data_IF_886052649317
#
_entry.id   IF_886052649317
#
_cell.length_a   1.000
_cell.length_b   1.000
_cell.length_c   1.000
_cell.angle_alpha   90.00
_cell.angle_beta   90.00
_cell.angle_gamma   90.00
#
_symmetry.space_group_name_H-M   'P 1'
#
loop_
_entity.id
_entity.type
_entity.pdbx_description
1 polymer ?
#
# COMPACT_ATOMS: atom_id res chain seq x y z
N UNK A 1 -22.81 -18.19 17.79
CA UNK A 1 -22.14 -17.03 17.18
C UNK A 1 -20.48 -17.47 16.73
N UNK A 2 -20.01 -16.79 15.74
CA UNK A 2 -18.88 -16.86 14.97
C UNK A 2 -17.80 -16.18 15.63
N UNK A 3 -17.80 -16.27 16.32
CA UNK A 3 -16.27 -15.07 16.72
C UNK A 3 -15.31 -14.72 15.91
N UNK A 4 -15.57 -14.16 15.18
CA UNK A 4 -14.90 -14.20 14.04
C UNK A 4 -13.70 -12.80 14.68
N UNK A 5 -12.66 -13.89 14.87
CA UNK A 5 -11.40 -13.52 15.66
C UNK A 5 -9.78 -12.52 14.70
N UNK A 6 -10.52 -10.61 14.60
CA UNK A 6 -9.50 -10.04 14.50
C UNK A 6 -8.03 -10.50 14.58
N UNK A 7 -7.49 -11.01 13.34
CA UNK A 7 -6.22 -11.28 13.86
C UNK A 7 -5.65 -10.11 13.27
N UNK A 8 -5.55 -9.47 14.75
CA UNK A 8 -4.28 -7.81 15.07
C UNK A 8 -3.05 -8.60 14.40
N UNK A 9 -3.27 -8.36 12.99
CA UNK A 9 -1.76 -8.57 12.33
C UNK A 9 -0.98 -6.97 12.68
N UNK A 10 0.23 -7.53 13.28
CA UNK A 10 0.59 -6.44 14.20
C UNK A 10 1.42 -5.67 12.84
N UNK A 11 0.77 -4.52 12.17
CA UNK A 11 1.57 -3.82 11.26
C UNK A 11 3.16 -3.55 11.96
N UNK A 12 3.61 -3.93 10.97
CA UNK A 12 5.50 -3.56 11.21
C UNK A 12 5.34 -1.86 10.93
N UNK A 13 6.30 -1.33 11.80
CA UNK A 13 6.24 0.42 12.05
C UNK A 13 6.78 0.61 10.88
N UNK A 14 5.91 1.56 10.43
CA UNK A 14 5.93 2.44 8.67
C UNK A 14 7.33 2.76 8.40
N UNK A 15 7.73 2.43 7.19
CA UNK A 15 9.14 2.87 7.03
C UNK A 15 9.34 4.77 7.00
N UNK A 16 10.30 5.09 8.02
CA UNK A 16 10.99 6.33 8.21
C UNK A 16 10.88 7.34 6.63
N UNK A 17 11.03 6.73 5.73
CA UNK A 17 11.54 7.84 4.17
C UNK A 17 9.97 7.75 3.94
N UNK A 18 8.96 7.65 4.33
CA UNK A 18 7.59 8.27 4.43
C UNK A 18 7.16 8.74 4.82
N UNK A 19 7.41 10.61 4.30
CA UNK A 19 6.89 11.49 5.13
C UNK A 19 5.54 12.17 4.35
N UNK A 20 4.69 11.48 3.44
CA UNK A 20 3.68 12.02 2.79
C UNK A 20 2.63 11.23 3.67
N UNK A 21 1.70 11.77 3.84
CA UNK A 21 0.34 11.08 4.36
C UNK A 21 0.03 10.19 3.36
N UNK A 22 -0.41 10.53 1.96
CA UNK A 22 -0.79 9.74 1.20
C UNK A 22 0.12 8.63 0.79
N UNK A 23 1.56 8.63 0.61
CA UNK A 23 2.33 7.60 0.67
C UNK A 23 1.90 6.14 1.60
N UNK A 24 1.88 6.97 2.73
CA UNK A 24 1.63 5.76 4.24
C UNK A 24 0.61 5.49 3.72
N UNK A 25 -0.55 5.89 3.23
CA UNK A 25 -2.03 5.00 3.46
C UNK A 25 -1.80 4.18 1.87
N UNK A 26 -1.38 4.38 1.27
CA UNK A 26 -1.08 3.44 -0.01
C UNK A 26 0.56 2.24 0.19
N UNK A 27 1.14 2.29 1.07
CA UNK A 27 1.93 1.51 1.67
C UNK A 27 1.12 0.29 2.74
N UNK A 28 0.44 0.93 3.89
CA UNK A 28 -0.24 0.49 4.31
C UNK A 28 -1.50 -0.66 3.85
N UNK A 29 -2.18 -0.04 2.96
CA UNK A 29 -2.86 -0.83 1.96
C UNK A 29 -2.16 -1.59 1.20
N UNK A 30 -1.40 -1.66 0.80
CA UNK A 30 -0.32 -2.99 -0.10
C UNK A 30 -0.16 -3.82 1.07
N UNK A 31 1.02 -3.26 2.21
CA UNK A 31 0.91 -4.17 3.28
C UNK A 31 -0.42 -5.36 3.60
N UNK A 32 -1.18 -4.42 4.03
CA UNK A 32 -2.25 -5.31 4.53
C UNK A 32 -3.23 -6.52 3.54
N UNK A 33 -3.43 -5.99 2.10
CA UNK A 33 -3.81 -6.45 1.31
C UNK A 33 -2.50 -7.61 0.47
N UNK A 34 -1.34 -7.36 0.81
CA UNK A 34 -0.52 -8.53 0.15
C UNK A 34 0.00 -8.12 -0.85
N UNK A 35 -0.90 -6.93 -1.72
CA UNK A 35 -0.48 -6.27 -2.66
C UNK A 35 -1.87 -5.96 -3.26
N UNK A 36 -1.66 -5.12 -4.43
CA UNK A 36 -2.87 -4.60 -5.09
C UNK A 36 -2.79 -3.72 -6.61
N UNK A 37 -3.41 -3.29 -6.82
CA UNK A 37 -2.88 -3.01 -8.56
C UNK A 37 -3.73 -1.49 -8.11
N UNK A 38 -2.81 -0.25 -9.41
CA UNK A 38 -2.96 0.81 -9.13
C UNK A 38 -4.49 1.55 -9.54
N UNK A 39 -5.13 0.57 -9.82
CA UNK A 39 -7.14 1.06 -10.09
C UNK A 39 -7.90 0.47 -8.79
N UNK A 40 -6.91 -0.52 -7.85
CA UNK A 40 -7.47 -1.28 -6.70
C UNK A 40 -7.18 -0.11 -5.70
N UNK A 41 -6.14 0.85 -5.72
CA UNK A 41 -5.59 1.50 -4.85
C UNK A 41 -6.73 2.83 -5.29
N UNK A 42 -6.64 3.49 -6.61
CA UNK A 42 -7.64 4.37 -6.78
C UNK A 42 -9.12 4.27 -6.29
N UNK A 43 -9.96 3.18 -6.77
CA UNK A 43 -11.48 3.38 -6.13
C UNK A 43 -11.06 2.58 -4.32
N UNK A 44 -10.52 2.09 -3.86
CA UNK A 44 -10.51 1.57 -2.26
C UNK A 44 -9.96 2.81 -1.60
N UNK A 45 -9.13 3.86 -2.11
CA UNK A 45 -8.61 4.46 -0.99
C UNK A 45 -8.65 6.27 -2.02
N UNK A 46 -10.24 6.49 -3.02
CA UNK A 46 -10.76 7.10 -3.09
C UNK A 46 -9.90 8.42 -3.76
N UNK A 47 -9.18 7.70 -4.06
CA UNK A 47 -7.69 8.60 -4.48
C UNK A 47 -7.46 8.97 -5.97
N UNK A 48 -7.53 10.17 -6.54
CA UNK A 48 -7.13 10.38 -8.12
C UNK A 48 -5.88 9.32 -8.56
N UNK A 49 -6.56 8.22 -9.29
CA UNK A 49 -5.62 7.59 -10.38
C UNK A 49 -4.32 8.28 -10.81
N UNK A 50 -4.07 9.55 -10.88
CA UNK A 50 -2.77 10.33 -10.96
C UNK A 50 -1.77 10.40 -10.13
N UNK A 51 -2.42 10.63 -8.87
CA UNK A 51 -1.55 10.78 -7.49
C UNK A 51 -1.72 9.46 -7.06
N UNK A 52 -2.50 8.27 -7.43
CA UNK A 52 -1.77 6.56 -6.74
C UNK A 52 -0.70 6.53 -7.25
N UNK A 53 -0.61 6.57 -9.30
CA UNK A 53 0.74 6.31 -10.06
C UNK A 53 2.02 6.86 -9.33
N UNK A 54 1.94 8.40 -9.44
CA UNK A 54 3.10 9.13 -8.79
C UNK A 54 3.27 8.69 -7.54
N UNK A 55 2.54 8.49 -6.45
CA UNK A 55 3.02 7.68 -4.89
C UNK A 55 3.49 6.63 -5.15
N UNK A 56 3.29 5.67 -6.01
CA UNK A 56 3.63 4.50 -6.58
C UNK A 56 4.65 4.35 -7.02
N UNK A 57 5.19 5.89 -7.78
CA UNK A 57 6.49 5.72 -8.50
C UNK A 57 7.33 6.12 -7.14
N UNK A 58 7.24 6.81 -6.92
CA UNK A 58 8.05 7.22 -5.31
C UNK A 58 8.47 6.07 -4.62
N UNK A 59 7.42 5.62 -3.92
CA UNK A 59 7.73 4.06 -3.40
C UNK A 59 8.44 3.18 -4.48
N UNK A 60 8.56 2.99 -5.22
CA UNK A 60 9.33 2.03 -6.16
C UNK A 60 10.76 2.63 -6.54
N UNK A 61 10.74 4.16 -6.71
CA UNK A 61 12.05 4.27 -6.65
C UNK A 61 13.40 4.15 -5.42
N UNK A 62 12.16 4.46 -4.32
CA UNK A 62 12.52 4.14 -2.56
C UNK A 62 12.90 3.04 -2.66
N UNK A 63 12.56 1.50 -3.65
CA UNK A 63 12.55 0.55 -3.12
C UNK A 63 11.42 -0.12 -2.01
N UNK A 64 10.62 0.92 -1.38
CA UNK A 64 9.66 0.21 -0.63
C UNK A 64 8.67 -0.39 -1.55
N UNK A 65 8.21 -0.39 -2.46
CA UNK A 65 7.31 -1.69 -3.10
C UNK A 65 7.72 -2.08 -4.48
N UNK A 66 7.35 -3.23 -4.90
CA UNK A 66 8.06 -3.53 -6.19
C UNK A 66 6.21 -4.35 -7.01
N UNK A 67 7.09 -3.57 -8.34
CA UNK A 67 5.84 -4.20 -9.36
C UNK A 67 5.89 -5.59 -9.56
N UNK A 68 4.77 -6.05 -9.84
CA UNK A 68 4.77 -7.69 -9.95
C UNK A 68 3.93 -7.69 -11.18
N UNK A 69 4.09 -7.67 -12.47
CA UNK A 69 2.75 -7.74 -13.60
C UNK A 69 2.07 -6.27 -13.54
N UNK A 70 1.22 -6.36 -13.21
CA UNK A 70 -0.11 -4.95 -12.86
C UNK A 70 -0.30 -4.72 -11.23
N UNK A 71 0.55 -5.39 -10.98
CA UNK A 71 0.56 -5.39 -9.11
C UNK A 71 1.32 -5.44 -8.60
N UNK A 72 1.68 -3.97 -7.22
CA UNK A 72 2.69 -3.33 -6.45
C UNK A 72 2.27 -4.81 -5.16
N UNK A 73 3.80 -4.73 -4.42
CA UNK A 73 3.67 -5.61 -3.58
C UNK A 73 4.58 -4.91 -2.34
N UNK A 74 4.63 -5.07 -0.93
CA UNK A 74 5.90 -4.16 -0.15
C UNK A 74 7.05 -5.13 -0.37
N UNK A 75 8.24 -4.36 -0.32
CA UNK A 75 9.12 -4.84 -0.24
C UNK A 75 9.91 -5.15 1.13
N UNK A 76 9.43 -6.01 1.99
CA UNK A 76 9.60 -6.54 3.11
C UNK A 76 11.00 -7.46 3.65
#
# INVERSE_FOLDING_TARGET
MIEQQLATTQLDPLPDQLDSPQAKLVYLYLEASGGATATDLNEVLAMKKIAVLSVLSCLEGEGLVEKNDAEYVVCN
#
